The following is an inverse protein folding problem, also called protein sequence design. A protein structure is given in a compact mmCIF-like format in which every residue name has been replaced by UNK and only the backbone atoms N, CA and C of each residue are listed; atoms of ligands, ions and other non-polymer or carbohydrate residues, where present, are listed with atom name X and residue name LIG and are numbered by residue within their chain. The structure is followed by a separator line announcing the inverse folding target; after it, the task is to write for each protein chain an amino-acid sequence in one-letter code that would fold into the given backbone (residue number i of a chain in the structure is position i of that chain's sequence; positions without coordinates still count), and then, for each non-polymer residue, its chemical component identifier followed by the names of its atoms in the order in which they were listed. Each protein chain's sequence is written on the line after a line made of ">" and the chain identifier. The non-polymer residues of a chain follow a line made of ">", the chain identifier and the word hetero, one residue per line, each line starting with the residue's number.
data_IF_691147749448
#
_entry.id   IF_691147749448
#
_cell.length_a   1.000
_cell.length_b   1.000
_cell.length_c   1.000
_cell.angle_alpha   90.00
_cell.angle_beta   90.00
_cell.angle_gamma   90.00
#
_symmetry.space_group_name_H-M   'P 1'
#
loop_
_entity.id
_entity.type
_entity.pdbx_description
1 polymer ?
#
# COMPACT_ATOMS: atom_id res chain seq x y z
N UNK A 1 1.89 10.38 -10.11
CA UNK A 1 0.87 9.69 -8.85
C UNK A 1 0.24 8.50 -9.51
N UNK A 2 0.44 7.07 -9.10
CA UNK A 2 -0.27 5.76 -9.14
C UNK A 2 -1.10 5.84 -9.75
N UNK A 3 -1.66 4.65 -10.45
CA UNK A 3 -2.84 4.52 -11.15
C UNK A 3 -3.82 3.90 -10.29
N UNK A 4 -3.66 3.14 -9.05
CA UNK A 4 -4.66 2.79 -8.04
C UNK A 4 -5.35 4.17 -7.22
N UNK A 5 -4.50 5.18 -7.55
CA UNK A 5 -4.63 6.53 -6.56
C UNK A 5 -5.70 7.30 -7.68
N UNK A 6 -5.68 6.99 -9.36
CA UNK A 6 -6.06 8.33 -9.93
C UNK A 6 -8.24 8.29 -9.74
N UNK A 7 -8.81 7.08 -9.53
CA UNK A 7 -9.95 7.05 -9.60
C UNK A 7 -10.27 7.40 -7.94
N UNK A 8 -9.60 7.32 -6.47
CA UNK A 8 -9.46 7.78 -5.29
C UNK A 8 -9.00 8.99 -5.37
N UNK A 9 -8.69 9.72 -6.15
CA UNK A 9 -7.95 11.36 -6.07
C UNK A 9 -8.85 12.04 -4.42
N UNK A 10 -9.90 11.89 -4.73
CA UNK A 10 -10.48 13.36 -4.00
C UNK A 10 -10.30 12.60 -2.07
N UNK A 11 -10.10 10.90 -1.88
CA UNK A 11 -9.75 10.73 -0.69
C UNK A 11 -8.35 10.68 -0.38
N UNK A 12 -7.70 11.39 -0.98
CA UNK A 12 -6.30 11.91 -0.85
C UNK A 12 -5.61 12.72 -0.52
N UNK A 13 -5.04 12.71 0.62
CA UNK A 13 -4.81 14.09 1.39
C UNK A 13 -3.37 14.25 1.36
N UNK A 14 -2.80 15.23 0.67
CA UNK A 14 -1.42 15.77 0.07
C UNK A 14 -0.45 16.42 1.10
N UNK A 15 -1.49 17.06 2.02
CA UNK A 15 -0.58 17.85 2.87
C UNK A 15 -0.09 16.95 4.46
N UNK A 16 -0.62 15.66 4.59
CA UNK A 16 -0.28 14.90 5.74
C UNK A 16 1.52 14.05 5.08
N UNK A 17 2.02 13.74 5.72
CA UNK A 17 3.47 13.81 5.75
C UNK A 17 3.49 12.21 6.63
N UNK A 18 4.48 11.46 6.36
CA UNK A 18 4.74 9.92 7.28
C UNK A 18 6.48 10.77 7.62
N UNK A 19 6.42 11.12 9.05
CA UNK A 19 7.76 11.57 9.90
C UNK A 19 8.22 10.17 9.67
N UNK A 20 9.73 10.75 9.53
CA UNK A 20 10.60 9.66 8.58
C UNK A 20 10.79 8.19 8.15
N UNK A 21 9.42 8.26 6.91
CA UNK A 21 9.70 7.39 6.30
C UNK A 21 10.69 7.25 5.12
N UNK A 22 11.25 6.35 5.21
CA UNK A 22 12.00 5.83 4.30
C UNK A 22 12.15 6.27 2.41
N UNK A 23 13.25 7.07 1.46
CA UNK A 23 13.41 7.83 0.74
C UNK A 23 12.24 6.55 -0.35
N UNK A 24 12.90 5.81 -0.38
CA UNK A 24 12.12 4.49 -1.36
C UNK A 24 10.92 4.17 -1.52
N UNK A 25 10.47 3.88 -0.51
CA UNK A 25 9.18 4.48 0.21
C UNK A 25 8.02 5.65 -0.49
N UNK A 26 8.83 6.61 -0.53
CA UNK A 26 7.97 7.98 -0.63
C UNK A 26 7.31 8.27 -2.01
N UNK A 27 7.66 7.30 -2.77
CA UNK A 27 6.99 7.59 -4.20
C UNK A 27 5.47 6.30 -3.97
N UNK A 28 5.59 5.45 -3.22
CA UNK A 28 4.86 4.67 -3.10
C UNK A 28 3.37 5.24 -1.51
N UNK A 29 3.99 6.41 -1.19
CA UNK A 29 3.07 6.40 0.04
C UNK A 29 1.60 7.78 -0.45
N UNK A 30 0.82 7.44 0.21
CA UNK A 30 -0.65 8.11 0.03
C UNK A 30 -0.91 8.23 1.43
N UNK A 31 -1.90 9.06 1.73
CA UNK A 31 -2.48 9.48 3.34
C UNK A 31 -4.04 9.44 2.64
N UNK A 32 -4.74 8.05 3.20
CA UNK A 32 -5.98 8.07 2.98
C UNK A 32 -7.09 8.47 3.59
N UNK A 33 -8.01 9.23 3.24
CA UNK A 33 -9.09 9.52 4.49
C UNK A 33 -9.91 8.60 5.25
N UNK A 34 -10.05 7.19 4.73
CA UNK A 34 -10.13 6.25 5.14
C UNK A 34 -9.46 5.14 5.77
N UNK A 35 -8.03 5.01 5.14
CA UNK A 35 -6.94 4.19 5.34
C UNK A 35 -5.84 4.91 6.11
N UNK A 36 -6.02 5.93 6.37
CA UNK A 36 -5.02 6.60 6.66
C UNK A 36 -3.51 7.06 5.91
N UNK A 37 -2.48 6.59 6.88
CA UNK A 37 -0.92 6.59 6.78
C UNK A 37 -0.46 5.30 5.52
N UNK A 38 -0.66 5.06 4.75
CA UNK A 38 -0.48 3.56 3.51
C UNK A 38 0.43 3.95 2.46
N UNK A 39 1.08 2.90 2.65
CA UNK A 39 2.18 2.66 0.93
C UNK A 39 0.91 1.58 0.28
N UNK A 40 0.88 1.92 -0.87
CA UNK A 40 0.07 1.42 -2.13
C UNK A 40 0.94 0.38 -2.25
N UNK A 41 0.62 -1.10 -2.12
CA UNK A 41 1.51 -1.99 -1.90
C UNK A 41 0.34 -3.17 -2.79
N UNK A 42 1.56 -4.28 -3.39
CA UNK A 42 0.52 -5.45 -3.90
C UNK A 42 1.34 -6.11 -2.73
N UNK A 43 -0.52 -7.48 -2.47
CA UNK A 43 -0.46 -8.61 -1.61
C UNK A 43 0.76 -9.70 -2.42
N UNK A 44 1.65 -10.18 -1.62
CA UNK A 44 2.49 -11.64 -2.28
C UNK A 44 1.62 -12.25 -3.03
N UNK A 45 0.24 -12.81 -1.94
CA UNK A 45 -0.38 -13.61 -2.61
C UNK A 45 -0.86 -13.40 -3.67
N UNK A 46 -1.87 -11.99 -3.93
CA UNK A 46 -2.31 -11.71 -5.85
C UNK A 46 -0.93 -11.25 -6.51
N UNK A 47 0.21 -11.12 -6.19
CA UNK A 47 1.28 -10.93 -7.19
C UNK A 47 1.92 -12.11 -7.82
N UNK A 48 1.90 -13.29 -6.98
CA UNK A 48 2.30 -14.72 -7.35
C UNK A 48 1.17 -15.17 -8.40
N UNK A 49 -0.34 -14.78 -8.04
CA UNK A 49 -1.41 -15.53 -8.88
C UNK A 49 -1.38 -14.67 -10.11
N UNK A 50 -0.92 -13.38 -10.26
CA UNK A 50 -0.89 -12.63 -11.55
C UNK A 50 0.09 -12.45 -11.91
N UNK A 51 1.52 -13.20 -11.90
CA UNK A 51 2.84 -12.90 -12.23
C UNK A 51 2.71 -12.46 -13.65
N UNK A 52 1.76 -12.64 -14.34
CA UNK A 52 2.06 -12.13 -15.75
C UNK A 52 1.06 -10.97 -16.34
N UNK A 53 0.41 -10.33 -15.19
CA UNK A 53 -0.40 -9.33 -15.64
C UNK A 53 0.41 -7.70 -15.21
N UNK A 54 -0.59 -6.40 -15.28
CA UNK A 54 -0.09 -5.44 -15.11
C UNK A 54 -0.63 -5.68 -13.36
N UNK A 55 0.07 -5.27 -12.45
CA UNK A 55 0.05 -5.37 -11.01
C UNK A 55 -0.34 -3.78 -10.43
N UNK A 56 -0.88 -3.18 -11.25
CA UNK A 56 -1.26 -1.72 -10.49
C UNK A 56 -2.58 -2.02 -10.17
N UNK A 57 -3.40 -3.15 -10.67
CA UNK A 57 -4.70 -3.37 -10.30
C UNK A 57 -4.84 -3.82 -9.03
N UNK A 58 -3.89 -4.29 -8.42
CA UNK A 58 -3.47 -4.87 -7.31
C UNK A 58 -3.09 -4.55 -5.95
N UNK A 59 -3.07 -3.25 -6.49
CA UNK A 59 -2.20 -2.60 -5.27
C UNK A 59 -3.31 -1.88 -4.45
N UNK A 60 -3.14 -2.30 -3.08
CA UNK A 60 -3.60 -2.16 -1.90
C UNK A 60 -3.28 -1.06 -0.89
N UNK A 61 -4.05 -0.11 -0.10
CA UNK A 61 -3.30 0.43 1.17
C UNK A 61 -3.02 -0.54 2.22
N UNK A 62 -1.83 -0.38 1.94
CA UNK A 62 -1.47 -1.39 3.67
C UNK A 62 -0.79 -0.29 4.56
N UNK A 63 -1.16 -0.17 5.81
CA UNK A 63 -0.41 0.55 6.63
C UNK A 63 0.84 0.64 6.55
N UNK A 64 1.46 2.21 6.94
CA UNK A 64 3.03 2.24 6.41
C UNK A 64 3.49 1.51 8.17
N UNK A 65 3.11 1.30 9.25
CA UNK A 65 4.02 0.57 10.11
C UNK A 65 4.26 -0.82 9.84
N UNK A 66 3.11 -1.00 9.45
CA UNK A 66 3.28 -2.76 9.09
C UNK A 66 4.32 -3.41 7.48
N UNK A 67 4.16 -2.19 7.18
CA UNK A 67 5.26 -2.20 6.14
C UNK A 67 6.34 -1.87 6.33
N UNK A 68 6.88 -0.87 7.12
CA UNK A 68 8.12 -1.10 8.03
C UNK A 68 8.53 -2.49 8.92
N UNK A 69 7.48 -2.46 9.74
CA UNK A 69 7.35 -3.72 10.42
C UNK A 69 8.39 -5.46 9.74
N UNK A 70 7.80 -5.49 8.64
CA UNK A 70 8.17 -6.49 8.08
C UNK A 70 8.82 -6.15 6.57
N UNK A 71 9.52 -7.40 6.19
CA UNK A 71 10.31 -7.33 4.86
C UNK A 71 9.08 -7.28 3.43
N UNK A 72 9.48 -6.56 2.85
CA UNK A 72 8.85 -6.22 1.36
C UNK A 72 10.17 -5.87 0.05
N UNK A 73 10.12 -6.63 -0.74
CA UNK A 73 10.28 -6.54 -2.30
C UNK A 73 9.76 -5.18 -3.06
N UNK A 74 10.83 -4.36 -3.58
CA UNK A 74 10.41 -3.27 -4.54
C UNK A 74 10.87 -4.16 -6.06
N UNK A 75 9.94 -4.62 -6.72
CA UNK A 75 10.30 -5.18 -8.00
C UNK A 75 9.23 -4.60 -9.43
N UNK A 76 9.75 -4.24 -10.29
CA UNK A 76 9.78 -3.74 -11.64
C UNK A 76 8.44 -2.30 -10.93
N UNK A 77 8.86 -1.83 -9.81
CA UNK A 77 8.02 -0.31 -9.76
C UNK A 77 6.86 -0.55 -8.78
N UNK A 78 6.91 -1.70 -8.28
CA UNK A 78 5.97 -1.80 -6.96
C UNK A 78 6.69 -2.69 -5.51
N UNK A 79 5.67 -2.28 -4.39
CA UNK A 79 6.26 -2.73 -3.15
C UNK A 79 5.35 -4.12 -3.32
N UNK A 80 6.33 -5.66 -3.21
CA UNK A 80 5.59 -6.77 -2.67
C UNK A 80 5.49 -6.84 -1.57
N UNK A 81 4.65 -7.58 -0.93
CA UNK A 81 4.43 -7.94 0.92
C UNK A 81 3.67 -8.45 1.10
N UNK A 82 4.22 -9.50 2.09
CA UNK A 82 3.60 -10.73 2.54
C UNK A 82 2.82 -9.95 3.61
N UNK A 83 1.71 -9.77 3.14
CA UNK A 83 0.48 -8.64 4.15
C UNK A 83 -0.69 -10.12 3.83
N UNK A 84 -1.87 -10.17 4.91
CA UNK A 84 -3.02 -11.18 4.87
C UNK A 84 -3.63 -10.22 3.63
N UNK A 85 -4.46 -10.67 3.05
CA UNK A 85 -5.43 -9.80 2.03
C UNK A 85 -6.44 -11.08 1.99
N UNK A 86 -8.01 -10.58 1.94
CA UNK A 86 -8.87 -11.46 1.86
C UNK A 86 -9.99 -10.18 0.70
N UNK A 87 -10.03 -11.29 -0.59
CA UNK A 87 -11.11 -10.29 -1.50
C UNK A 87 -12.07 -9.92 -1.01
N UNK A 88 -13.09 -9.64 0.07
CA UNK A 88 -14.04 -9.07 0.14
C UNK A 88 -13.85 -7.86 1.14
N UNK A 89 -13.14 -7.92 1.94
CA UNK A 89 -12.16 -7.16 2.97
C UNK A 89 -11.43 -6.57 2.92
N UNK A 90 -10.49 -6.91 1.85
CA UNK A 90 -8.99 -6.17 1.82
C UNK A 90 -8.11 -6.48 2.32
N UNK A 91 -7.21 -5.36 2.94
CA UNK A 91 -5.88 -6.01 4.21
C UNK A 91 -6.47 -6.46 5.19
N UNK A 92 -6.05 -7.25 5.77
CA UNK A 92 -6.63 -7.78 7.46
C UNK A 92 -5.37 -7.89 8.12
N UNK A 93 -4.52 -6.86 9.03
CA UNK A 93 -3.90 -6.67 10.14
C UNK A 93 -4.20 -6.31 11.40
N UNK A 94 -3.99 -6.52 12.65
CA UNK A 94 -4.45 -6.28 13.73
C UNK A 94 -4.78 -4.70 13.97
N UNK A 95 -5.21 -4.48 14.57
CA UNK A 95 -5.79 -3.40 15.69
C UNK A 95 -4.39 -2.58 15.87
N UNK A 96 -4.00 -1.37 15.47
CA UNK A 96 -2.95 -0.08 15.83
C UNK A 96 -2.04 -0.27 14.74
N UNK A 97 -1.76 -1.08 13.75
CA UNK A 97 -1.21 -0.70 12.67
C UNK A 97 -1.67 0.58 11.77
N UNK A 98 -2.58 0.88 11.67
CA UNK A 98 -3.56 2.42 11.17
C UNK A 98 -2.96 3.30 12.23
N UNK A 99 -3.38 4.25 11.41
CA UNK A 99 -3.01 5.36 11.92
C UNK A 99 -3.47 6.85 11.24
N UNK A 100 -3.93 7.65 11.81
CA UNK A 100 -4.95 8.90 10.54
C UNK A 100 -3.88 10.07 11.76
#
# INVERSE_FOLDING_TARGET
>A
MRKSLQSIKHMINLTKQYPGLPDELKSFYAYLSDCGHSIMAVPKSLAEQHSQSDLSEFEAAVPVKYVLANKYLIHDGYIIINVPYDEVFGIDVDDGYEEY
#
